data_IF_448105885833
#
_entry.id   IF_448105885833
#
_cell.length_a   1.000
_cell.length_b   1.000
_cell.length_c   1.000
_cell.angle_alpha   90.00
_cell.angle_beta   90.00
_cell.angle_gamma   90.00
#
_symmetry.space_group_name_H-M   'P 1'
#
loop_
_entity.id
_entity.type
_entity.pdbx_description
1 polymer ?
#
# COMPACT_ATOMS: atom_id res chain seq x y z
N UNK A 1 -18.47 -7.37 -3.75
CA UNK A 1 -17.50 -8.92 -3.14
C UNK A 1 -18.51 -9.53 -2.54
N UNK A 2 -19.01 -10.59 -2.43
CA UNK A 2 -20.07 -11.89 -1.84
C UNK A 2 -19.30 -12.81 -1.37
N UNK A 3 -18.76 -12.66 -0.05
CA UNK A 3 -18.14 -13.56 0.34
C UNK A 3 -16.98 -13.04 1.85
N UNK A 4 -16.95 -11.74 2.19
CA UNK A 4 -16.44 -11.66 3.45
C UNK A 4 -17.38 -11.14 4.45
N UNK A 5 -18.06 -11.64 5.61
CA UNK A 5 -19.13 -11.68 5.76
C UNK A 5 -19.07 -12.74 7.17
N UNK A 6 -19.21 -12.25 8.55
CA UNK A 6 -18.99 -12.79 9.49
C UNK A 6 -17.83 -12.50 11.12
N UNK A 7 -18.00 -12.51 11.99
CA UNK A 7 -17.01 -12.30 12.98
C UNK A 7 -15.25 -12.47 12.69
N UNK A 8 -15.19 -12.89 12.08
CA UNK A 8 -13.65 -13.44 10.99
C UNK A 8 -13.02 -12.48 10.31
N UNK A 9 -14.06 -11.95 9.72
CA UNK A 9 -13.59 -10.63 9.04
C UNK A 9 -14.01 -8.87 9.81
N UNK A 10 -14.04 -9.44 10.87
CA UNK A 10 -14.73 -8.25 11.65
C UNK A 10 -13.41 -7.74 12.44
N UNK A 11 -12.19 -7.29 11.34
CA UNK A 11 -11.20 -7.18 11.37
C UNK A 11 -10.16 -5.33 11.11
N UNK A 12 -9.90 -4.48 11.86
CA UNK A 12 -9.87 -3.35 11.59
C UNK A 12 -9.02 -2.74 10.36
N UNK A 13 -9.01 -2.34 9.14
CA UNK A 13 -8.22 -1.75 7.91
C UNK A 13 -7.06 -1.79 8.37
N UNK A 14 -6.28 -2.76 7.14
CA UNK A 14 -4.88 -3.08 7.46
C UNK A 14 -4.19 -2.32 6.03
N UNK A 15 -3.21 -1.44 6.15
CA UNK A 15 -2.61 -0.99 4.60
C UNK A 15 -2.09 -2.14 3.26
N UNK A 16 -2.87 -2.11 2.65
CA UNK A 16 -2.31 -3.27 1.47
C UNK A 16 -0.71 -2.36 0.77
N UNK A 17 -0.47 -1.52 0.73
CA UNK A 17 0.49 -0.30 0.34
C UNK A 17 0.66 0.58 1.44
N UNK A 18 2.10 1.06 1.22
CA UNK A 18 2.51 1.87 2.00
C UNK A 18 4.29 2.82 2.29
N UNK A 19 4.63 3.97 2.09
CA UNK A 19 6.14 3.96 2.09
C UNK A 19 6.15 4.45 3.45
N UNK A 20 7.44 4.54 3.50
CA UNK A 20 8.38 4.83 4.66
C UNK A 20 9.93 5.54 4.82
N UNK A 21 9.94 6.70 5.48
CA UNK A 21 11.81 6.35 6.37
C UNK A 21 11.84 5.27 6.89
N UNK A 22 13.09 4.49 6.57
CA UNK A 22 14.01 3.49 7.68
C UNK A 22 15.04 4.01 7.54
N UNK A 23 15.75 5.09 8.80
CA UNK A 23 16.76 6.18 8.80
C UNK A 23 17.20 6.88 8.15
N UNK A 24 18.37 6.41 6.77
CA UNK A 24 18.28 7.44 5.71
C UNK A 24 17.92 7.16 4.61
N UNK A 25 17.56 5.63 4.62
CA UNK A 25 16.57 4.83 3.14
C UNK A 25 14.98 5.10 3.28
N UNK A 26 14.68 4.99 2.30
CA UNK A 26 13.64 4.82 1.51
C UNK A 26 12.93 3.62 1.39
N UNK A 27 11.69 2.94 2.05
CA UNK A 27 11.06 1.67 2.27
C UNK A 27 9.71 2.06 1.35
N UNK A 28 9.39 1.10 0.24
CA UNK A 28 8.29 0.96 0.20
C UNK A 28 7.70 -0.69 0.07
N UNK A 29 6.24 -0.53 0.30
CA UNK A 29 5.53 -2.20 0.29
C UNK A 29 4.45 -2.18 -0.21
N UNK A 30 4.24 -3.16 -1.27
CA UNK A 30 2.67 -3.55 -1.69
C UNK A 30 2.39 -5.04 -1.61
N UNK A 31 1.48 -5.59 -0.95
CA UNK A 31 1.05 -7.10 -0.71
C UNK A 31 0.10 -7.24 -2.29
N UNK A 32 0.22 -6.50 -3.06
CA UNK A 32 0.01 -6.88 -4.46
C UNK A 32 0.77 -7.16 -5.32
N UNK A 33 -0.10 -7.92 -6.65
CA UNK A 33 0.62 -8.63 -7.39
C UNK A 33 0.90 -10.05 -7.60
N UNK A 34 0.60 -10.85 -6.94
CA UNK A 34 0.31 -12.62 -6.67
C UNK A 34 -0.45 -13.43 -8.15
N UNK A 35 -1.14 -12.44 -8.75
CA UNK A 35 -1.73 -12.93 -9.82
C UNK A 35 -1.18 -12.30 -11.63
N UNK A 36 -1.32 -13.14 -12.05
CA UNK A 36 -0.52 -12.25 -13.65
C UNK A 36 -1.69 -11.19 -13.77
N UNK A 37 -2.62 -11.28 -13.75
CA UNK A 37 -3.79 -10.35 -14.38
C UNK A 37 -3.32 -8.85 -13.48
N UNK A 38 -2.91 -9.01 -12.23
CA UNK A 38 -2.69 -7.67 -11.89
C UNK A 38 -1.08 -7.19 -12.48
N UNK A 39 -0.44 -7.71 -12.62
CA UNK A 39 0.90 -7.07 -13.53
C UNK A 39 0.31 -5.99 -14.68
N UNK A 40 -0.52 -6.91 -16.00
CA UNK A 40 -0.89 -6.19 -16.66
C UNK A 40 -2.27 -5.15 -16.23
N UNK A 41 -2.36 -4.64 -15.06
CA UNK A 41 -3.25 -3.48 -14.83
C UNK A 41 -2.67 -2.19 -14.83
N UNK A 42 -3.25 -1.26 -15.86
CA UNK A 42 -2.17 -0.23 -15.80
C UNK A 42 -2.27 0.58 -14.48
N UNK A 43 -3.44 0.31 -13.33
CA UNK A 43 -3.14 1.03 -11.83
C UNK A 43 -1.96 0.88 -11.45
N UNK A 44 -2.32 -1.03 -11.30
CA UNK A 44 -1.02 -1.18 -10.26
C UNK A 44 0.37 -1.12 -11.20
N UNK A 45 0.85 -1.00 -12.12
CA UNK A 45 1.56 -0.56 -12.92
C UNK A 45 1.85 1.16 -12.31
N UNK A 46 0.91 1.92 -12.48
CA UNK A 46 1.33 3.19 -11.43
C UNK A 46 1.65 3.10 -10.36
N UNK A 47 1.15 1.99 -9.25
CA UNK A 47 1.68 1.90 -8.01
C UNK A 47 2.90 1.77 -7.97
N UNK A 48 3.59 0.74 -8.83
CA UNK A 48 4.66 0.48 -8.87
C UNK A 48 5.78 1.02 -9.00
N UNK A 49 5.43 1.77 -10.48
CA UNK A 49 6.30 3.00 -10.71
C UNK A 49 6.48 3.97 -9.79
N UNK A 50 5.28 4.42 -9.41
CA UNK A 50 5.36 5.50 -8.47
C UNK A 50 6.00 5.02 -6.95
N UNK A 51 5.89 4.15 -6.71
CA UNK A 51 6.60 3.63 -5.63
C UNK A 51 8.10 3.25 -5.69
N UNK A 52 8.70 2.96 -6.84
CA UNK A 52 10.26 2.92 -7.48
C UNK A 52 10.80 4.27 -7.46
N UNK A 53 10.40 5.14 -8.14
CA UNK A 53 10.39 6.36 -8.23
C UNK A 53 10.88 7.23 -6.96
N UNK A 54 9.30 6.85 -5.88
CA UNK A 54 10.11 7.46 -4.84
C UNK A 54 11.05 7.02 -4.12
N UNK A 55 11.16 5.48 -3.86
CA UNK A 55 11.75 4.69 -3.23
C UNK A 55 13.83 5.50 -4.23
N UNK A 56 13.94 5.36 -5.15
CA UNK A 56 14.97 6.16 -5.73
C UNK A 56 15.63 7.18 -5.76
N UNK A 57 13.79 8.16 -5.19
CA UNK A 57 14.60 9.57 -5.13
C UNK A 57 14.29 10.42 -6.45
N UNK A 58 13.67 9.93 -7.02
CA UNK A 58 13.69 10.31 -8.70
C UNK A 58 11.86 11.51 -8.24
N UNK A 59 11.44 10.75 -7.11
CA UNK A 59 9.78 11.45 -7.02
C UNK A 59 9.92 12.12 -5.19
N UNK A 60 9.26 13.11 -5.32
CA UNK A 60 9.04 13.17 -3.23
C UNK A 60 7.44 13.34 -3.15
N UNK A 61 7.06 13.08 -2.01
CA UNK A 61 5.83 12.51 -1.75
C UNK A 61 6.01 12.33 0.22
N UNK A 62 4.67 13.26 0.37
CA UNK A 62 4.85 13.56 1.87
C UNK A 62 4.00 11.58 2.27
N UNK A 63 4.98 11.50 3.69
CA UNK A 63 5.19 10.42 4.16
C UNK A 63 4.75 10.28 5.53
N UNK A 64 4.41 11.58 6.17
CA UNK A 64 3.98 11.33 6.85
C UNK A 64 3.17 9.97 7.45
N UNK A 65 3.47 9.39 8.83
CA UNK A 65 2.67 8.45 8.95
C UNK A 65 1.24 8.71 9.47
N UNK A 66 0.23 8.41 8.51
CA UNK A 66 -1.31 7.99 8.93
C UNK A 66 -2.09 7.28 9.89
N UNK A 67 -1.08 6.32 10.08
CA UNK A 67 -1.61 4.49 10.54
C UNK A 67 -2.60 5.12 11.60
N UNK A 68 -2.75 5.61 12.59
CA UNK A 68 -3.39 6.21 13.74
C UNK A 68 -5.46 6.88 12.76
N UNK A 69 -4.95 7.27 11.80
CA UNK A 69 -6.17 7.51 10.79
C UNK A 69 -7.10 6.59 10.45
N UNK A 70 -6.04 5.24 9.47
CA UNK A 70 -6.72 4.40 8.58
C UNK A 70 -6.78 3.71 9.56
N UNK A 71 -6.59 2.90 10.65
CA UNK A 71 -7.18 1.94 11.35
C UNK A 71 -8.41 2.45 12.51
N UNK A 72 -8.95 3.59 12.99
CA UNK A 72 -10.28 3.51 13.45
C UNK A 72 -10.99 2.90 12.78
N UNK A 73 -11.64 2.16 13.46
CA UNK A 73 -12.80 1.54 13.19
C UNK A 73 -14.25 2.14 13.37
N UNK A 74 -14.85 3.18 12.23
CA UNK A 74 -15.67 3.76 12.54
C UNK A 74 -17.50 2.74 12.73
#
# INVERSE_FOLDING_TARGET
MKGMQGDAYRRPPYPATWARMHGKGRAFYTSLGHREDVWTNPIFQQVILGGLSWALGHADADITPNFAQLTQVH
#
